data_IF_240502292789
#
_entry.id   IF_240502292789
#
_cell.length_a   1.000
_cell.length_b   1.000
_cell.length_c   1.000
_cell.angle_alpha   90.00
_cell.angle_beta   90.00
_cell.angle_gamma   90.00
#
_symmetry.space_group_name_H-M   'P 1'
#
loop_
_entity.id
_entity.type
_entity.pdbx_description
1 polymer ?
#
# COMPACT_ATOMS: atom_id res chain seq x y z
N UNK A 1 -25.95 14.69 -3.37
CA UNK A 1 -24.87 15.77 -4.73
C UNK A 1 -23.71 16.13 -4.03
N UNK A 2 -22.38 16.13 -3.90
CA UNK A 2 -21.24 15.67 -3.18
C UNK A 2 -20.21 15.01 -2.95
N UNK A 3 -19.97 13.91 -3.71
CA UNK A 3 -18.74 12.79 -3.13
C UNK A 3 -18.02 13.44 -4.46
N UNK A 4 -16.81 13.90 -3.67
CA UNK A 4 -15.74 14.69 -4.67
C UNK A 4 -14.74 13.19 -4.69
N UNK A 5 -15.28 12.55 -5.73
CA UNK A 5 -14.25 11.25 -6.42
C UNK A 5 -13.07 12.63 -6.72
N UNK A 6 -11.86 13.05 -6.58
CA UNK A 6 -11.09 12.92 -6.93
C UNK A 6 -10.65 12.46 -8.24
N UNK A 7 -11.20 12.31 -9.21
CA UNK A 7 -10.57 11.59 -10.25
C UNK A 7 -9.22 12.76 -10.65
N UNK A 8 -7.57 12.74 -10.69
CA UNK A 8 -6.85 12.97 -11.09
C UNK A 8 -6.61 12.31 -12.53
N UNK A 9 -7.47 12.96 -13.53
CA UNK A 9 -6.89 12.20 -14.52
C UNK A 9 -5.82 12.82 -15.23
N UNK A 10 -4.96 12.23 -14.81
CA UNK A 10 -3.70 12.45 -15.14
C UNK A 10 -2.47 11.14 -14.88
N UNK A 11 -2.53 10.72 -15.96
CA UNK A 11 -2.31 9.27 -16.67
C UNK A 11 -0.35 9.85 -16.60
N UNK A 12 0.50 9.69 -15.51
CA UNK A 12 1.48 9.72 -15.82
C UNK A 12 2.53 8.20 -15.82
N UNK A 13 3.78 8.58 -16.29
CA UNK A 13 4.91 7.95 -16.26
C UNK A 13 4.55 7.49 -14.43
N UNK A 14 4.40 6.14 -14.17
CA UNK A 14 4.84 5.63 -12.61
C UNK A 14 5.81 4.72 -12.81
N UNK A 15 6.46 4.82 -11.64
CA UNK A 15 7.88 3.61 -11.49
C UNK A 15 8.96 4.23 -11.67
N UNK A 16 9.23 5.18 -12.60
CA UNK A 16 10.62 5.82 -12.71
C UNK A 16 11.24 5.99 -11.89
N UNK A 17 12.53 6.21 -11.96
CA UNK A 17 14.03 6.59 -10.70
C UNK A 17 13.53 8.12 -10.21
N UNK A 18 12.83 8.32 -8.69
CA UNK A 18 13.25 9.33 -7.93
C UNK A 18 14.08 9.63 -7.06
N UNK A 19 14.90 10.29 -7.12
CA UNK A 19 16.36 10.21 -7.04
C UNK A 19 15.56 11.39 -5.29
N UNK A 20 16.37 10.66 -4.19
CA UNK A 20 16.33 11.02 -2.89
C UNK A 20 14.57 9.83 -2.24
N UNK A 21 14.22 9.01 -2.74
CA UNK A 21 13.41 8.01 -2.61
C UNK A 21 13.45 7.07 -1.80
N UNK A 22 14.97 6.92 -1.82
CA UNK A 22 15.40 5.78 -0.72
C UNK A 22 16.31 6.43 0.14
N UNK A 23 16.11 5.66 1.43
CA UNK A 23 16.98 5.76 2.47
C UNK A 23 18.29 5.99 1.94
N UNK A 24 18.63 5.40 1.23
CA UNK A 24 20.14 5.66 0.54
C UNK A 24 20.35 5.72 -1.05
N UNK A 25 19.05 6.42 -1.72
CA UNK A 25 19.41 7.08 -2.76
C UNK A 25 18.11 6.89 -4.19
N UNK A 26 18.23 6.34 -5.26
CA UNK A 26 16.90 6.08 -5.73
C UNK A 26 16.25 5.21 -5.66
N UNK A 27 14.93 4.93 -6.44
CA UNK A 27 13.87 3.98 -6.20
C UNK A 27 13.04 3.86 -7.46
N UNK A 28 13.01 3.08 -7.54
CA UNK A 28 11.91 2.87 -8.87
C UNK A 28 10.83 1.67 -8.06
N UNK A 29 9.82 1.57 -8.68
CA UNK A 29 8.61 0.73 -9.11
C UNK A 29 9.18 -0.36 -9.66
N UNK A 30 8.18 -1.53 -9.35
CA UNK A 30 8.33 -2.91 -10.01
C UNK A 30 8.33 -2.96 -11.49
N UNK A 31 7.35 -2.06 -12.16
CA UNK A 31 6.84 -1.73 -13.41
C UNK A 31 7.52 -0.43 -13.75
N UNK A 32 8.51 0.43 -14.26
CA UNK A 32 8.96 1.44 -13.76
C UNK A 32 8.05 2.56 -15.49
N UNK A 33 7.91 1.59 -16.44
CA UNK A 33 7.08 2.52 -17.57
C UNK A 33 5.64 2.08 -17.64
N UNK A 34 5.06 1.88 -16.59
CA UNK A 34 3.48 1.69 -16.28
C UNK A 34 2.88 2.66 -16.52
N UNK A 35 1.82 3.08 -16.95
CA UNK A 35 1.06 4.29 -16.87
C UNK A 35 -0.34 4.33 -15.40
N UNK A 36 -0.07 5.26 -14.59
CA UNK A 36 -0.63 5.22 -13.28
C UNK A 36 -1.70 6.09 -13.29
N UNK A 37 -2.68 5.72 -13.19
CA UNK A 37 -4.22 6.27 -12.66
C UNK A 37 -4.49 6.41 -11.26
N UNK A 38 -4.34 7.34 -10.94
CA UNK A 38 -4.97 7.83 -9.17
C UNK A 38 -6.41 8.35 -8.83
N UNK A 39 -6.71 7.18 -8.00
CA UNK A 39 -8.52 7.42 -7.65
C UNK A 39 -8.15 7.43 -5.85
N UNK A 40 -8.73 8.72 -5.39
CA UNK A 40 -8.58 9.39 -3.94
C UNK A 40 -9.74 8.34 -3.48
N UNK A 41 -9.63 7.43 -2.50
CA UNK A 41 -10.98 6.82 -2.19
C UNK A 41 -11.24 6.97 -0.52
N UNK A 42 -9.75 7.46 -0.06
CA UNK A 42 -9.87 7.57 1.45
C UNK A 42 -9.22 8.81 1.68
N UNK A 43 -9.91 9.44 2.58
CA UNK A 43 -9.53 10.89 3.73
C UNK A 43 -8.84 10.61 4.62
N UNK A 44 -7.96 11.39 5.18
CA UNK A 44 -7.37 11.59 6.77
C UNK A 44 -8.14 10.39 7.73
N UNK A 45 -9.26 10.53 7.72
CA UNK A 45 -10.16 9.96 8.74
C UNK A 45 -10.42 8.58 8.37
N UNK A 46 -10.36 8.42 7.34
CA UNK A 46 -11.23 7.12 7.14
C UNK A 46 -11.65 6.69 5.45
N UNK A 47 -11.74 5.64 5.14
CA UNK A 47 -12.24 5.41 4.08
C UNK A 47 -13.26 4.90 3.73
N UNK A 48 -14.47 5.67 3.14
CA UNK A 48 -16.12 5.26 2.73
C UNK A 48 -16.47 3.86 2.43
N UNK A 49 -16.88 3.09 2.39
CA UNK A 49 -17.26 2.55 1.19
C UNK A 49 -17.66 2.74 0.09
N UNK A 50 -18.70 3.37 0.16
CA UNK A 50 -19.18 4.71 -0.69
C UNK A 50 -18.27 5.02 -2.28
N UNK A 51 -16.94 5.31 -1.11
CA UNK A 51 -15.99 6.47 -2.01
C UNK A 51 -15.37 5.47 -2.73
N UNK A 52 -14.66 4.08 -1.83
CA UNK A 52 -14.35 2.87 -2.31
C UNK A 52 -15.10 2.41 -3.72
N UNK A 53 -16.28 2.26 -3.66
CA UNK A 53 -16.80 1.26 -4.92
C UNK A 53 -17.29 2.57 -6.21
N UNK A 54 -17.30 3.93 -5.65
CA UNK A 54 -17.30 5.17 -6.75
C UNK A 54 -15.79 4.92 -7.67
N UNK A 55 -14.71 5.21 -6.53
CA UNK A 55 -13.37 4.95 -7.35
C UNK A 55 -12.94 3.61 -8.26
N UNK A 56 -13.75 2.22 -7.90
CA UNK A 56 -13.63 1.55 -8.80
C UNK A 56 -14.45 1.22 -9.67
N UNK A 57 -15.16 1.87 -9.62
CA UNK A 57 -16.65 1.59 -10.86
C UNK A 57 -15.63 3.12 -11.82
N UNK A 58 -15.08 4.16 -11.62
CA UNK A 58 -14.38 4.99 -12.41
C UNK A 58 -13.05 4.37 -12.86
N UNK A 59 -12.61 3.73 -12.60
CA UNK A 59 -11.61 3.04 -12.81
C UNK A 59 -11.63 1.65 -13.89
N UNK A 60 -12.69 0.96 -13.23
CA UNK A 60 -13.39 0.25 -14.79
C UNK A 60 -13.93 0.87 -15.81
N UNK A 61 -14.55 2.05 -15.99
CA UNK A 61 -14.61 2.99 -16.90
C UNK A 61 -13.55 3.51 -17.82
N UNK A 62 -12.89 3.92 -16.91
CA UNK A 62 -11.20 4.44 -17.40
C UNK A 62 -10.49 3.04 -18.55
N UNK A 63 -10.78 2.25 -18.10
CA UNK A 63 -10.28 0.99 -18.45
C UNK A 63 -8.62 0.64 -18.63
N UNK A 64 -8.91 0.50 -16.75
CA UNK A 64 -7.56 0.24 -16.36
C UNK A 64 -7.27 -1.58 -16.69
N UNK A 65 -5.69 -1.74 -16.46
CA UNK A 65 -5.29 -3.16 -16.65
C UNK A 65 -5.26 -3.64 -15.45
N UNK A 66 -4.84 -3.13 -14.48
CA UNK A 66 -4.70 -3.55 -12.94
C UNK A 66 -4.63 -2.80 -11.85
N UNK A 67 -5.65 -2.89 -10.72
CA UNK A 67 -5.88 -2.32 -9.81
C UNK A 67 -5.18 -2.43 -8.58
N UNK A 68 -4.52 -1.68 -7.33
CA UNK A 68 -3.91 -2.09 -6.57
C UNK A 68 -4.19 -1.66 -5.25
N UNK A 69 -5.24 -2.21 -4.43
CA UNK A 69 -5.79 -1.70 -3.58
C UNK A 69 -4.96 -2.28 -2.17
N UNK A 70 -4.74 -1.45 -1.33
CA UNK A 70 -4.13 -1.40 -0.22
C UNK A 70 -5.01 -0.78 0.48
N UNK A 71 -6.17 -1.79 1.01
CA UNK A 71 -7.55 -1.22 1.39
C UNK A 71 -8.23 -2.64 1.90
N UNK A 72 -8.71 -2.41 3.05
CA UNK A 72 -9.47 -3.92 3.44
C UNK A 72 -10.37 -3.52 4.81
N UNK A 73 -11.60 -4.34 4.88
CA UNK A 73 -12.47 -4.26 6.15
C UNK A 73 -12.43 -5.19 7.18
N UNK A 74 -13.06 -6.12 8.34
CA UNK A 74 -13.61 -6.98 8.80
C UNK A 74 -13.81 -7.91 7.88
N UNK A 75 -13.69 -8.90 8.21
CA UNK A 75 -14.28 -10.43 7.15
C UNK A 75 -15.76 -9.94 7.28
N UNK A 76 -16.03 -9.87 5.85
CA UNK A 76 -17.96 -9.74 5.96
C UNK A 76 -18.11 -10.87 5.06
N UNK A 77 -19.64 -11.54 4.42
CA UNK A 77 -19.70 -12.13 3.49
C UNK A 77 -19.81 -11.53 1.86
N UNK A 78 -19.27 -11.94 1.43
CA UNK A 78 -18.79 -11.43 -0.20
C UNK A 78 -19.98 -10.20 -0.67
N UNK A 79 -21.08 -10.94 -0.33
CA UNK A 79 -22.19 -9.73 -0.74
C UNK A 79 -22.69 -8.35 -0.15
N UNK A 80 -21.84 -8.29 0.91
CA UNK A 80 -21.58 -7.41 1.85
C UNK A 80 -20.39 -6.32 1.84
N UNK A 81 -19.51 -7.47 1.50
CA UNK A 81 -18.35 -6.86 1.55
C UNK A 81 -17.93 -5.39 -0.38
N UNK A 82 -17.97 -4.28 0.04
CA UNK A 82 -17.95 -3.68 -1.33
C UNK A 82 -16.64 -3.48 -1.74
N UNK A 83 -15.56 -3.96 -1.53
CA UNK A 83 -14.17 -4.42 -2.38
C UNK A 83 -14.81 -5.90 -3.00
N UNK A 84 -15.50 -6.68 -2.14
CA UNK A 84 -15.65 -7.44 -2.82
C UNK A 84 -16.39 -7.92 -4.59
N UNK A 85 -17.20 -6.96 -3.97
CA UNK A 85 -18.57 -6.74 -5.01
C UNK A 85 -17.88 -5.53 -5.86
N UNK A 86 -17.06 -4.76 -6.06
CA UNK A 86 -16.01 -3.57 -6.80
C UNK A 86 -14.79 -4.45 -7.37
N UNK A 87 -14.23 -5.22 -6.63
CA UNK A 87 -13.80 -6.67 -7.63
C UNK A 87 -14.02 -7.59 -8.87
N UNK A 88 -15.44 -7.93 -8.02
CA UNK A 88 -15.67 -8.58 -8.72
C UNK A 88 -15.93 -7.98 -10.12
N UNK A 89 -17.04 -7.20 -10.25
CA UNK A 89 -17.14 -5.75 -11.11
C UNK A 89 -15.73 -6.08 -12.43
N UNK A 90 -14.81 -5.80 -11.56
CA UNK A 90 -13.47 -5.12 -12.42
C UNK A 90 -12.72 -6.32 -13.12
N UNK A 91 -13.05 -7.76 -12.61
CA UNK A 91 -13.10 -8.67 -13.05
C UNK A 91 -13.58 -9.12 -14.07
N UNK A 92 -14.69 -8.91 -14.21
CA UNK A 92 -15.92 -9.37 -14.86
C UNK A 92 -15.28 -8.36 -16.26
N UNK A 93 -14.77 -7.26 -16.14
CA UNK A 93 -14.20 -6.75 -17.20
C UNK A 93 -12.93 -6.67 -17.85
N UNK A 94 -12.14 -8.20 -17.29
CA UNK A 94 -10.86 -8.07 -17.54
C UNK A 94 -9.70 -7.65 -16.70
N UNK A 95 -9.90 -6.73 -15.56
CA UNK A 95 -9.44 -6.01 -14.80
C UNK A 95 -8.70 -7.10 -13.68
N UNK A 96 -7.20 -7.02 -13.41
CA UNK A 96 -6.78 -7.60 -12.72
C UNK A 96 -6.23 -7.13 -11.25
N UNK A 97 -7.06 -7.41 -10.22
CA UNK A 97 -7.68 -6.74 -9.06
C UNK A 97 -6.58 -7.88 -7.53
N UNK A 98 -5.61 -6.51 -7.26
CA UNK A 98 -4.70 -6.96 -6.26
C UNK A 98 -4.37 -6.07 -5.09
N UNK A 99 -4.92 -7.11 -3.50
CA UNK A 99 -5.60 -6.41 -2.12
C UNK A 99 -4.49 -6.80 -1.16
N UNK A 100 -4.16 -6.52 -0.31
CA UNK A 100 -3.91 -6.65 0.81
C UNK A 100 -4.23 -7.27 1.53
N UNK A 101 -4.01 -8.73 2.29
CA UNK A 101 -3.54 -9.84 3.32
C UNK A 101 -4.81 -8.61 4.25
N UNK A 102 -4.08 -7.89 5.13
CA UNK A 102 -4.10 -7.15 6.27
C UNK A 102 -2.85 -7.45 7.05
N UNK A 103 -3.22 -6.97 8.30
CA UNK A 103 -2.06 -6.42 9.32
C UNK A 103 -2.13 -7.10 10.62
N UNK A 104 -3.89 -8.18 10.64
CA UNK A 104 -4.09 -8.10 11.85
C UNK A 104 -3.96 -9.57 12.40
N UNK A 105 -2.70 -10.19 11.70
CA UNK A 105 -2.21 -10.91 12.37
C UNK A 105 -1.49 -11.38 13.72
N UNK A 106 -0.87 -12.31 14.05
CA UNK A 106 -0.58 -13.37 13.07
C UNK A 106 -1.90 -14.81 13.64
N UNK A 107 -2.98 -14.34 14.37
CA UNK A 107 -3.92 -15.74 14.53
C UNK A 107 -4.36 -15.94 12.99
N UNK A 108 -4.66 -17.36 13.45
CA UNK A 108 -5.65 -17.88 12.44
C UNK A 108 -6.92 -17.52 12.26
N UNK A 109 -7.56 -17.18 10.71
CA UNK A 109 -8.21 -16.07 10.05
C UNK A 109 -8.58 -15.00 10.71
N UNK A 110 -7.14 -14.15 10.45
CA UNK A 110 -7.07 -13.06 10.71
C UNK A 110 -7.13 -12.10 9.17
N UNK A 111 -6.94 -13.11 7.96
CA UNK A 111 -7.01 -11.98 6.74
C UNK A 111 -8.19 -11.09 6.46
N UNK A 112 -8.06 -9.97 5.65
CA UNK A 112 -9.32 -9.57 4.57
C UNK A 112 -9.00 -10.12 3.60
N UNK A 113 -10.33 -9.38 2.68
CA UNK A 113 -10.38 -9.69 1.35
C UNK A 113 -9.65 -11.00 0.49
N UNK A 114 -10.78 -11.90 1.28
CA UNK A 114 -11.17 -13.22 1.19
C UNK A 114 -11.69 -13.68 -0.32
N UNK A 115 -11.98 -12.75 -1.10
CA UNK A 115 -12.82 -13.15 -2.38
C UNK A 115 -11.85 -13.65 -3.41
N UNK A 116 -12.57 -14.99 -4.00
CA UNK A 116 -11.84 -16.01 -4.92
C UNK A 116 -11.06 -14.82 -6.37
N UNK A 117 -11.95 -14.29 -6.51
CA UNK A 117 -11.45 -12.92 -8.02
C UNK A 117 -10.63 -12.41 -7.07
N UNK A 118 -9.81 -11.91 -5.96
CA UNK A 118 -8.58 -11.03 -6.30
C UNK A 118 -7.64 -11.72 -5.80
N UNK A 119 -6.52 -11.14 -6.05
CA UNK A 119 -5.27 -11.52 -6.01
C UNK A 119 -5.09 -10.80 -4.33
N UNK A 120 -4.75 -11.79 -3.24
CA UNK A 120 -4.76 -11.39 -1.77
C UNK A 120 -3.65 -11.77 -1.59
N UNK A 121 -2.39 -10.34 -1.22
CA UNK A 121 -0.92 -9.73 -1.20
C UNK A 121 -0.89 -10.31 0.52
N UNK A 122 -0.12 -11.73 0.96
CA UNK A 122 0.51 -11.63 2.38
C UNK A 122 2.21 -10.21 2.50
N UNK A 123 2.56 -10.05 3.65
CA UNK A 123 3.74 -9.13 3.47
C UNK A 123 4.60 -10.10 4.44
N UNK A 124 5.91 -10.18 3.70
CA UNK A 124 7.12 -10.81 4.16
C UNK A 124 8.33 -9.87 4.17
N UNK A 125 9.68 -10.77 4.75
CA UNK A 125 10.55 -10.26 5.23
C UNK A 125 11.53 -9.76 3.74
N UNK A 126 12.42 -8.62 3.96
CA UNK A 126 13.82 -9.40 2.78
C UNK A 126 14.81 -9.40 3.64
N UNK A 127 16.16 -9.74 3.02
CA UNK A 127 17.23 -9.72 3.37
C UNK A 127 17.79 -8.53 3.85
N UNK A 128 17.47 -6.99 3.28
CA UNK A 128 18.04 -5.84 3.67
C UNK A 128 17.39 -5.21 4.97
N UNK A 129 18.37 -5.32 5.81
CA UNK A 129 18.32 -4.50 7.61
C UNK A 129 17.95 -2.94 7.68
N UNK A 130 17.18 -2.63 8.57
CA UNK A 130 17.61 -1.23 8.53
C UNK A 130 18.51 -1.11 9.89
N UNK A 131 19.39 -1.22 9.91
CA UNK A 131 20.81 -1.12 11.05
C UNK A 131 20.54 -0.12 12.48
N UNK A 132 20.42 0.29 13.41
CA UNK A 132 20.91 1.38 13.97
C UNK A 132 21.61 1.21 15.34
N UNK A 133 22.87 1.34 15.82
CA UNK A 133 24.11 1.00 16.40
C UNK A 133 23.55 2.13 17.35
N UNK A 134 23.30 1.45 18.76
CA UNK A 134 22.91 2.26 19.74
C UNK A 134 24.25 2.45 20.51
N UNK A 135 25.16 3.14 20.73
CA UNK A 135 26.33 3.44 21.99
C UNK A 135 25.65 3.76 23.33
N UNK A 136 25.85 3.02 24.17
CA UNK A 136 25.92 3.22 25.56
C UNK A 136 27.03 3.55 26.03
N UNK A 137 26.40 4.91 27.48
CA UNK A 137 27.72 4.87 28.27
C UNK A 137 28.96 3.56 28.27
N UNK A 138 30.37 4.20 28.64
CA UNK A 138 31.48 3.10 28.75
C UNK A 138 31.33 2.37 27.38
N UNK A 139 31.26 2.56 26.21
CA UNK A 139 31.12 2.14 24.75
C UNK A 139 30.83 1.00 24.63
N UNK A 140 29.57 0.57 25.48
CA UNK A 140 28.74 -0.55 24.60
C UNK A 140 27.92 -0.38 23.46
N UNK A 141 27.86 -1.52 22.36
CA UNK A 141 27.26 -1.03 21.11
C UNK A 141 26.00 -1.79 21.57
N UNK A 142 24.87 -1.92 20.75
CA UNK A 142 23.51 -2.62 20.22
C UNK A 142 23.11 -2.40 19.37
N UNK A 143 23.08 -3.39 18.25
CA UNK A 143 22.26 -3.32 17.19
C UNK A 143 21.09 -3.39 17.31
N UNK A 144 20.29 -2.09 17.15
CA UNK A 144 18.69 -2.04 16.68
C UNK A 144 18.20 -1.84 15.50
N UNK A 145 16.91 -1.57 15.29
CA UNK A 145 16.49 -1.33 14.08
C UNK A 145 15.57 -0.06 14.14
N UNK A 146 16.11 1.04 12.80
CA UNK A 146 15.58 2.00 12.68
C UNK A 146 15.38 2.41 11.58
N UNK A 147 13.95 3.52 10.83
CA UNK A 147 14.27 3.75 9.69
C UNK A 147 14.48 5.32 9.69
N UNK A 148 15.30 5.81 11.10
CA UNK A 148 15.11 7.32 11.74
C UNK A 148 16.41 7.81 10.84
N UNK A 149 16.37 8.82 10.01
CA UNK A 149 17.77 8.97 9.25
C UNK A 149 18.71 9.79 10.35
N UNK A 150 19.07 8.59 10.90
CA UNK A 150 20.87 9.10 11.57
C UNK A 150 21.90 9.76 11.01
N UNK A 151 22.01 10.96 10.86
CA UNK A 151 23.57 11.33 10.24
C UNK A 151 24.47 10.52 10.91
N UNK A 152 25.56 10.21 9.86
CA UNK A 152 26.96 9.34 10.22
C UNK A 152 27.16 9.83 11.58
N UNK A 153 27.03 9.16 12.88
CA UNK A 153 27.00 8.98 14.13
C UNK A 153 28.33 9.82 14.49
N UNK A 154 28.69 11.11 14.70
CA UNK A 154 29.12 11.68 15.70
C UNK A 154 28.55 11.28 17.24
N UNK A 155 29.27 10.23 17.84
CA UNK A 155 29.14 10.31 19.58
C UNK A 155 27.44 10.82 19.60
N UNK A 156 26.27 10.37 19.89
CA UNK A 156 24.93 10.65 20.27
C UNK A 156 25.31 10.32 22.18
N UNK A 157 25.76 11.02 22.95
CA UNK A 157 25.82 10.81 24.14
C UNK A 157 24.48 11.21 24.80
N UNK A 158 23.54 9.94 24.74
CA UNK A 158 22.18 9.62 25.78
C UNK A 158 22.54 10.21 27.24
N UNK A 159 22.25 10.94 27.94
CA UNK A 159 22.35 11.44 29.09
C UNK A 159 21.19 10.48 30.01
#
# INVERSE_FOLDING_TARGET
MNSATARTHHVRPGGNFVRGAAIFGNANGIAPLAHVSMYRVCSPSSCTESDVIAGLEAAIEDGVYVLSLSLGGDPAPFYSDSIAIGAFRAMENGISVVCSAGNSGPDPRSMSNEAPWILTVGASTMDRKLTATVVLGKGKEFDGESAHGFPPTTEAEIF
#
